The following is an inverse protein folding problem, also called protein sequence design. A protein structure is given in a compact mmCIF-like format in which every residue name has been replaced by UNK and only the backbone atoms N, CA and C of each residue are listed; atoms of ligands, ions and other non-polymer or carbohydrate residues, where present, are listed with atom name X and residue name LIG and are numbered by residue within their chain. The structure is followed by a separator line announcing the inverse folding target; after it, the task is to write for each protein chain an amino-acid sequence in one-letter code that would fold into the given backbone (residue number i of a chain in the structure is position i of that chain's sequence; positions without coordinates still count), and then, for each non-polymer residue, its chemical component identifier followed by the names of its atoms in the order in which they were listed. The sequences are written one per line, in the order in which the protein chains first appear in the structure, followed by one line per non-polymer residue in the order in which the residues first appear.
data_IF_424619292831
#
_entry.id   IF_424619292831
#
_cell.length_a   1.000
_cell.length_b   1.000
_cell.length_c   1.000
_cell.angle_alpha   90.00
_cell.angle_beta   90.00
_cell.angle_gamma   90.00
#
_symmetry.space_group_name_H-M   'P 1'
#
loop_
_entity.id
_entity.type
_entity.pdbx_description
1 polymer ?
#
# COMPACT_ATOMS: atom_id res chain seq x y z
N UNK A 1 2.72 -8.87 20.24
CA UNK A 1 2.61 -10.06 18.97
C UNK A 1 0.98 -10.84 19.57
N UNK A 2 0.38 -11.71 20.38
CA UNK A 2 -0.85 -12.34 19.58
C UNK A 2 -2.24 -11.35 19.56
N UNK A 3 -2.15 -10.69 20.00
CA UNK A 3 -2.53 -9.34 19.76
C UNK A 3 -2.42 -8.63 18.53
N UNK A 4 -1.32 -8.56 18.14
CA UNK A 4 -1.31 -7.83 16.88
C UNK A 4 -1.55 -8.97 15.40
N UNK A 5 -1.49 -10.22 15.74
CA UNK A 5 -2.09 -11.34 14.53
C UNK A 5 -3.47 -11.03 14.42
N UNK A 6 -4.40 -11.00 15.72
CA UNK A 6 -5.41 -11.16 15.87
C UNK A 6 -6.04 -9.86 15.17
N UNK A 7 -5.61 -8.55 15.65
CA UNK A 7 -6.07 -7.52 14.71
C UNK A 7 -5.69 -7.87 13.31
N UNK A 8 -4.30 -8.17 12.81
CA UNK A 8 -4.29 -7.94 11.14
C UNK A 8 -4.48 -8.78 10.70
N UNK A 9 -5.46 -10.40 11.49
CA UNK A 9 -6.21 -11.18 10.96
C UNK A 9 -7.19 -10.94 10.56
N UNK A 10 -8.02 -9.77 11.17
CA UNK A 10 -9.50 -9.36 11.03
C UNK A 10 -9.40 -8.43 9.89
N UNK A 11 -8.03 -7.15 9.88
CA UNK A 11 -7.67 -6.45 8.85
C UNK A 11 -7.19 -6.64 7.27
N UNK A 12 -7.14 -8.12 7.78
CA UNK A 12 -6.76 -8.87 6.00
C UNK A 12 -7.57 -8.43 5.33
N UNK A 13 -8.89 -9.34 5.05
CA UNK A 13 -10.02 -9.56 4.02
C UNK A 13 -10.32 -8.68 3.84
N UNK A 14 -10.45 -7.25 4.45
CA UNK A 14 -10.89 -6.14 3.75
C UNK A 14 -10.15 -5.22 3.19
N UNK A 15 -8.35 -5.21 3.64
CA UNK A 15 -7.58 -4.70 3.24
C UNK A 15 -7.16 -5.44 1.90
N UNK A 16 -7.46 -6.37 1.61
CA UNK A 16 -7.27 -7.37 0.08
C UNK A 16 -8.00 -6.49 -1.15
N UNK A 17 -9.34 -6.20 -0.95
CA UNK A 17 -10.11 -5.66 -1.08
C UNK A 17 -10.04 -4.39 -2.18
N UNK A 18 -8.79 -3.88 -2.09
CA UNK A 18 -8.02 -2.93 -2.58
C UNK A 18 -6.97 -3.69 -3.96
N UNK A 19 -5.79 -4.60 -3.21
CA UNK A 19 -5.45 -5.35 -4.84
C UNK A 19 -6.37 -5.85 -5.56
N UNK A 20 -7.65 -6.96 -4.77
CA UNK A 20 -8.41 -7.35 -6.06
C UNK A 20 -9.41 -6.50 -6.71
N UNK A 21 -9.25 -4.89 -6.47
CA UNK A 21 -10.17 -4.31 -7.47
C UNK A 21 -8.90 -3.88 -8.17
N UNK A 22 -7.82 -4.08 -8.24
CA UNK A 22 -6.72 -2.95 -8.89
C UNK A 22 -6.41 -4.36 -9.97
N UNK A 23 -6.12 -5.28 -9.75
CA UNK A 23 -6.37 -6.64 -10.40
C UNK A 23 -7.34 -6.71 -11.37
N UNK A 24 -9.42 -6.60 -10.90
CA UNK A 24 -9.96 -6.95 -12.02
C UNK A 24 -9.58 -5.58 -12.92
N UNK A 25 -8.80 -4.40 -12.52
CA UNK A 25 -8.54 -2.69 -13.23
C UNK A 25 -7.90 -3.56 -14.68
N UNK A 26 -6.72 -4.34 -13.94
CA UNK A 26 -5.40 -5.08 -14.79
C UNK A 26 -6.16 -5.56 -15.82
N UNK A 27 -6.78 -6.82 -15.20
CA UNK A 27 -7.41 -7.57 -16.81
C UNK A 27 -7.98 -7.55 -17.32
N UNK A 28 -9.62 -6.06 -17.19
CA UNK A 28 -10.03 -5.39 -18.35
C UNK A 28 -8.79 -4.48 -19.04
N UNK A 29 -7.73 -4.63 -19.01
CA UNK A 29 -6.87 -3.33 -19.78
C UNK A 29 -7.08 -2.08 -19.14
N UNK A 30 -7.82 -1.39 -18.53
CA UNK A 30 -7.26 -0.27 -17.81
C UNK A 30 -6.83 0.78 -17.19
N UNK A 31 -5.75 -0.33 -17.06
CA UNK A 31 -4.15 0.47 -16.34
C UNK A 31 -2.80 0.61 -17.67
N UNK A 32 -2.06 0.81 -17.39
CA UNK A 32 -0.81 1.14 -18.19
C UNK A 32 0.45 -0.40 -17.74
N UNK A 33 -0.42 -1.25 -17.02
CA UNK A 33 -0.09 -2.39 -16.41
C UNK A 33 0.74 -3.47 -17.80
N UNK A 34 1.64 -3.95 -17.38
CA UNK A 34 2.51 -4.77 -18.60
C UNK A 34 3.24 -6.15 -17.65
N UNK A 35 2.93 -7.24 -18.43
CA UNK A 35 3.31 -8.26 -17.72
C UNK A 35 4.76 -8.91 -18.47
N UNK A 36 5.46 -8.11 -19.33
CA UNK A 36 7.00 -9.14 -19.48
C UNK A 36 7.92 -7.55 -19.42
N UNK A 37 8.95 -7.66 -18.94
CA UNK A 37 9.61 -6.88 -19.04
C UNK A 37 10.33 -6.05 -20.47
N UNK A 38 10.78 -7.23 -21.46
CA UNK A 38 10.78 -7.81 -22.43
C UNK A 38 9.92 -6.13 -23.65
N UNK A 39 8.09 -5.92 -23.33
CA UNK A 39 7.69 -5.12 -24.01
C UNK A 39 8.25 -3.80 -23.60
N UNK A 40 9.20 -3.18 -22.93
CA UNK A 40 9.43 -1.78 -23.02
C UNK A 40 10.71 -1.78 -22.97
N UNK A 41 11.59 -2.98 -22.48
CA UNK A 41 13.21 -3.24 -22.35
C UNK A 41 13.44 -2.62 -20.63
N UNK A 42 14.62 -3.19 -20.49
CA UNK A 42 15.24 -2.81 -19.13
C UNK A 42 15.37 -1.51 -18.88
N UNK A 43 15.77 -0.57 -19.57
CA UNK A 43 16.28 0.37 -19.31
C UNK A 43 14.93 1.53 -19.02
N UNK A 44 13.70 1.56 -19.84
CA UNK A 44 12.44 1.79 -19.90
C UNK A 44 11.58 1.36 -18.33
N UNK A 45 11.54 0.46 -18.14
CA UNK A 45 11.66 -0.57 -17.24
C UNK A 45 11.82 -0.02 -15.54
N UNK A 46 13.30 -0.14 -15.66
CA UNK A 46 13.80 0.92 -14.44
C UNK A 46 13.17 2.13 -14.33
N UNK A 47 13.07 3.04 -15.19
CA UNK A 47 12.65 4.32 -14.93
C UNK A 47 11.40 4.56 -15.32
N UNK A 48 10.79 3.41 -15.52
CA UNK A 48 9.46 3.57 -14.98
C UNK A 48 8.83 3.25 -13.74
N UNK A 49 9.38 2.37 -12.65
CA UNK A 49 10.06 1.55 -11.56
C UNK A 49 10.55 3.09 -11.09
N UNK A 50 11.50 3.77 -11.04
CA UNK A 50 11.66 5.04 -10.27
C UNK A 50 10.78 6.13 -10.51
N UNK A 51 9.85 6.66 -11.34
CA UNK A 51 8.85 7.63 -11.60
C UNK A 51 7.82 6.86 -10.67
N UNK A 52 7.34 5.32 -10.88
CA UNK A 52 6.61 4.90 -10.04
C UNK A 52 6.45 5.17 -8.59
N UNK A 53 7.93 4.98 -7.90
CA UNK A 53 8.09 4.70 -6.72
C UNK A 53 7.96 6.42 -6.46
N UNK A 54 8.32 7.01 -6.85
CA UNK A 54 8.19 8.74 -6.91
C UNK A 54 6.61 9.64 -6.11
N UNK A 55 6.43 8.50 -7.53
CA UNK A 55 4.45 9.08 -7.28
C UNK A 55 3.56 8.73 -6.39
N UNK A 56 3.68 7.31 -5.94
CA UNK A 56 3.31 6.40 -4.69
C UNK A 56 4.04 7.16 -3.63
N UNK A 57 5.56 7.42 -3.35
CA UNK A 57 5.87 7.71 -2.26
C UNK A 57 5.04 8.86 -1.99
N UNK A 58 5.30 10.03 -2.49
CA UNK A 58 4.63 11.20 -2.36
C UNK A 58 3.23 11.17 -1.94
N UNK A 59 2.32 10.52 -2.87
CA UNK A 59 1.03 9.86 -2.51
C UNK A 59 0.73 9.42 -1.41
N UNK A 60 1.49 8.61 -0.85
CA UNK A 60 1.25 7.96 1.10
C UNK A 60 2.02 8.92 1.79
N UNK A 61 2.96 9.56 1.88
CA UNK A 61 3.02 11.12 2.57
C UNK A 61 2.21 11.45 2.84
N UNK A 62 1.45 11.81 1.26
CA UNK A 62 0.17 12.99 1.89
C UNK A 62 -0.66 12.42 2.48
N UNK A 63 -1.39 11.01 1.82
CA UNK A 63 -2.40 10.66 2.19
C UNK A 63 -2.00 10.26 4.15
N UNK A 64 -0.94 9.80 4.48
CA UNK A 64 -0.43 9.40 6.13
C UNK A 64 -0.43 11.21 6.41
N UNK A 65 0.24 11.91 5.97
CA UNK A 65 -0.22 12.88 6.54
C UNK A 65 -2.04 13.41 7.10
N UNK A 66 -2.70 13.25 5.96
CA UNK A 66 -4.29 13.50 6.18
C UNK A 66 -4.87 12.65 7.31
N UNK A 67 -4.33 11.66 7.29
CA UNK A 67 -5.06 10.68 8.04
C UNK A 67 -4.45 11.03 9.80
N UNK A 68 -3.04 11.61 9.75
CA UNK A 68 -2.39 12.68 10.78
C UNK A 68 -3.47 13.38 11.52
N UNK A 69 -3.59 14.62 10.72
CA UNK A 69 -3.93 16.39 10.46
C UNK A 69 -5.39 16.21 10.66
N UNK A 70 -6.31 15.45 10.21
CA UNK A 70 -7.72 15.07 9.93
C UNK A 70 -8.33 14.30 11.24
N UNK A 71 -8.59 15.09 12.56
CA UNK A 71 -9.08 14.99 13.30
C UNK A 71 -9.84 13.30 13.62
N UNK A 72 -11.24 13.66 12.70
CA UNK A 72 -11.55 11.90 12.44
C UNK A 72 -11.16 11.26 12.19
N UNK A 73 -10.54 11.18 10.90
CA UNK A 73 -9.30 10.22 10.50
C UNK A 73 -8.46 9.82 11.60
N UNK A 74 -8.00 10.41 11.87
CA UNK A 74 -6.82 10.22 12.95
C UNK A 74 -7.75 9.04 13.79
N UNK A 75 -8.73 9.76 14.91
CA UNK A 75 -9.39 9.20 16.05
C UNK A 75 -10.09 7.91 15.98
N UNK A 76 -10.76 7.27 14.09
CA UNK A 76 -11.33 6.40 14.20
C UNK A 76 -10.86 5.37 13.50
N UNK A 77 -9.58 5.94 12.45
CA UNK A 77 -8.88 5.20 11.36
C UNK A 77 -7.19 5.33 11.62
N UNK A 78 -6.44 5.83 12.13
CA UNK A 78 -5.43 6.03 12.49
C UNK A 78 -4.47 5.77 13.60
N UNK A 79 -5.14 5.96 14.75
CA UNK A 79 -4.93 5.70 16.41
C UNK A 79 -4.36 4.24 16.55
N UNK A 80 -5.24 3.41 16.09
CA UNK A 80 -5.47 2.20 15.80
C UNK A 80 -3.82 1.42 15.54
N UNK A 81 -3.91 2.09 14.36
CA UNK A 81 -2.02 1.68 13.51
C UNK A 81 -0.86 2.71 15.21
N UNK A 82 -0.70 3.04 15.73
CA UNK A 82 0.07 3.80 16.36
C UNK A 82 -0.10 2.76 17.83
N UNK A 83 -1.27 2.21 18.17
CA UNK A 83 -1.37 1.77 19.37
C UNK A 83 -0.54 0.63 19.06
N UNK A 84 -0.67 -0.24 17.92
CA UNK A 84 -0.34 -1.62 17.89
C UNK A 84 1.37 -1.29 17.32
N UNK A 85 1.76 -0.25 16.90
CA UNK A 85 3.47 -0.36 16.20
C UNK A 85 4.45 0.35 17.29
N UNK A 86 3.76 0.98 18.35
CA UNK A 86 3.93 1.27 19.56
C UNK A 86 4.86 0.32 20.89
N UNK A 87 4.39 -0.52 20.30
CA UNK A 87 4.58 -1.86 21.35
C UNK A 87 5.80 -2.76 21.38
N UNK A 88 6.82 -1.74 20.57
CA UNK A 88 8.13 -2.18 20.25
C UNK A 88 8.58 -3.92 20.04
N UNK A 89 7.44 -4.15 19.14
CA UNK A 89 7.96 -5.82 19.00
C UNK A 89 7.51 -5.98 17.39
N UNK A 90 8.83 -5.49 16.76
CA UNK A 90 8.79 -5.60 15.49
C UNK A 90 8.32 -7.23 15.36
N UNK A 91 7.46 -6.84 14.81
CA UNK A 91 7.04 -8.46 13.69
C UNK A 91 6.44 -8.36 12.37
N UNK A 92 6.04 -8.37 11.38
CA UNK A 92 5.57 -8.34 9.99
C UNK A 92 4.28 -8.49 10.38
N UNK A 93 3.16 -8.55 11.64
CA UNK A 93 1.92 -8.28 11.97
C UNK A 93 1.71 -6.91 12.35
N UNK A 94 2.80 -6.49 13.07
CA UNK A 94 2.69 -5.17 13.45
C UNK A 94 2.23 -4.54 12.12
N UNK A 95 2.87 -3.75 11.38
CA UNK A 95 2.60 -3.52 10.01
C UNK A 95 1.31 -3.75 9.80
N UNK A 96 0.68 -4.83 9.67
CA UNK A 96 -0.29 -5.21 9.46
C UNK A 96 -1.41 -4.93 10.52
N UNK A 97 -1.27 -4.66 11.72
CA UNK A 97 -2.33 -4.27 12.51
C UNK A 97 -2.68 -2.80 12.89
N UNK A 98 -3.58 -2.55 11.46
CA UNK A 98 -4.55 -1.05 11.62
C UNK A 98 -5.65 -1.79 11.33
N UNK A 99 -6.57 -0.42 11.16
CA UNK A 99 -7.74 -0.71 10.78
C UNK A 99 -7.95 -0.25 9.31
N UNK A 100 -8.93 -1.48 8.81
CA UNK A 100 -9.19 -1.32 7.36
C UNK A 100 -8.60 -0.74 6.21
N UNK A 101 -9.57 0.34 6.58
CA UNK A 101 -10.09 1.69 5.56
C UNK A 101 -8.34 2.35 5.65
N UNK A 102 -7.07 2.54 6.74
CA UNK A 102 -6.45 3.01 7.04
C UNK A 102 -5.51 2.34 5.71
N UNK A 103 -4.70 1.08 5.90
CA UNK A 103 -4.09 0.23 5.02
C UNK A 103 -4.70 0.68 3.57
N UNK A 104 -5.94 1.00 3.23
CA UNK A 104 -6.59 0.68 2.02
C UNK A 104 -6.41 2.42 1.30
N UNK A 105 -6.50 3.24 2.30
CA UNK A 105 -6.23 4.72 2.22
C UNK A 105 -4.74 5.32 1.60
N UNK A 106 -3.74 4.32 2.43
CA UNK A 106 -2.40 4.20 2.15
C UNK A 106 -1.80 3.82 1.10
N UNK A 107 -2.46 2.56 0.95
CA UNK A 107 -2.70 1.87 -0.77
C UNK A 107 -2.89 2.72 -1.88
N UNK A 108 -3.85 3.51 -1.49
CA UNK A 108 -4.80 3.95 -2.76
C UNK A 108 -3.69 4.69 -4.09
N UNK A 109 -2.58 5.21 -3.27
CA UNK A 109 -1.45 5.77 -4.05
C UNK A 109 -0.91 4.97 -5.14
N UNK A 110 -1.10 3.60 -5.18
CA UNK A 110 -0.11 2.45 -6.12
C UNK A 110 -1.46 2.24 -7.12
N UNK A 111 -2.73 2.43 -6.88
CA UNK A 111 -3.45 2.24 -7.57
C UNK A 111 -4.05 3.53 -8.56
N UNK A 112 -3.73 4.81 -8.04
CA UNK A 112 -3.84 5.58 -8.59
C UNK A 112 -2.46 5.63 -9.74
N UNK A 113 -1.30 5.15 -9.86
CA UNK A 113 -0.35 5.04 -10.75
C UNK A 113 -0.50 4.41 -11.25
N UNK A 114 -0.89 3.14 -11.72
CA UNK A 114 -1.34 2.20 -12.46
C UNK A 114 -2.05 3.19 -13.69
N UNK A 115 -2.64 4.02 -13.43
CA UNK A 115 -3.21 4.44 -14.79
C UNK A 115 -2.03 6.04 -14.97
N UNK A 116 -0.94 6.18 -14.38
CA UNK A 116 -0.14 7.23 -14.72
C UNK A 116 1.10 6.70 -15.58
N UNK A 117 1.59 5.81 -14.84
CA UNK A 117 2.88 4.94 -15.25
C UNK A 117 2.85 3.68 -15.47
N UNK A 118 3.39 3.42 -16.67
CA UNK A 118 3.45 2.21 -17.32
C UNK A 118 4.47 1.26 -15.71
N UNK A 119 4.04 0.39 -15.74
CA UNK A 119 4.42 -0.77 -14.19
C UNK A 119 4.31 -2.19 -14.45
N UNK A 120 5.40 -2.85 -14.45
CA UNK A 120 5.27 -3.80 -14.38
C UNK A 120 4.26 -4.62 -13.46
N UNK A 121 3.54 -5.65 -13.58
CA UNK A 121 2.72 -6.67 -12.67
C UNK A 121 3.24 -6.98 -11.58
N UNK A 122 4.32 -7.79 -11.58
CA UNK A 122 4.30 -8.65 -10.13
C UNK A 122 5.60 -7.23 -9.69
N UNK A 123 6.08 -6.24 -9.89
CA UNK A 123 6.71 -5.06 -9.52
C UNK A 123 5.55 -4.34 -8.67
N UNK A 124 4.60 -4.16 -9.19
CA UNK A 124 3.55 -3.59 -8.31
C UNK A 124 2.74 -4.18 -7.38
N UNK A 125 2.71 -5.36 -7.62
CA UNK A 125 1.57 -6.43 -6.80
C UNK A 125 3.48 -6.46 -5.19
N UNK A 126 3.87 -6.34 -6.13
CA UNK A 126 5.40 -6.80 -4.89
C UNK A 126 5.57 -5.33 -4.05
N UNK A 127 5.88 -4.80 -4.65
CA UNK A 127 5.69 -3.42 -3.99
C UNK A 127 4.58 -2.73 -2.97
N UNK A 128 3.40 -3.77 -3.52
CA UNK A 128 2.02 -3.03 -2.81
C UNK A 128 2.31 -4.18 -1.28
N UNK A 129 2.60 -5.21 -1.20
CA UNK A 129 2.92 -6.45 -0.22
C UNK A 129 4.30 -5.70 0.28
N UNK A 130 4.62 -5.17 0.06
CA UNK A 130 5.99 -4.73 0.86
C UNK A 130 5.98 -3.47 1.63
N UNK A 131 4.89 -2.49 1.15
CA UNK A 131 4.37 -1.40 1.78
C UNK A 131 3.74 -1.86 3.16
N UNK A 132 2.78 -2.52 3.13
CA UNK A 132 1.83 -2.77 3.85
C UNK A 132 2.93 -3.29 5.10
N UNK A 133 3.92 -4.22 4.89
CA UNK A 133 4.61 -4.74 5.84
C UNK A 133 5.32 -3.85 6.41
N UNK A 134 6.09 -2.44 5.38
CA UNK A 134 6.83 -1.79 6.01
C UNK A 134 6.30 -0.09 6.64
N UNK A 135 4.86 -0.48 6.89
CA UNK A 135 4.32 0.63 7.40
C UNK A 135 4.47 0.69 8.79
N UNK A 136 4.73 0.00 9.68
CA UNK A 136 4.96 -0.11 10.85
C UNK A 136 6.41 0.96 11.40
N UNK A 137 7.15 1.36 10.39
CA UNK A 137 8.57 1.85 10.74
C UNK A 137 8.60 3.65 10.91
N UNK A 138 7.18 3.87 9.84
CA UNK A 138 7.13 5.73 10.26
C UNK A 138 5.97 6.32 10.94
N UNK A 139 5.53 5.60 12.39
CA UNK A 139 4.29 6.27 12.45
C UNK A 139 5.10 6.31 14.01
#
# INVERSE_FOLDING_TARGET
MLLQIYVAMKAMPWYTLLPTVSEYMIENGWTKCYTSISEVGWFAYIMYMAIYLVIVEFGIYWMHRELHDIKPLYKHLHATHHIYNKQNTLSPFAGLAFHPLDGILQAVPHVIALFLVPIHFRSHIGLLFIEGCMDSEHS
#
